data_IF_598124924403
#
_entry.id   IF_598124924403
#
_cell.length_a   1.000
_cell.length_b   1.000
_cell.length_c   1.000
_cell.angle_alpha   90.00
_cell.angle_beta   90.00
_cell.angle_gamma   90.00
#
_symmetry.space_group_name_H-M   'P 1'
#
loop_
_entity.id
_entity.type
_entity.pdbx_description
1 polymer ?
#
# COMPACT_ATOMS: atom_id res chain seq x y z
N UNK A 1 -6.86 -3.58 -13.88
CA UNK A 1 -5.64 -3.57 -13.52
C UNK A 1 -5.31 -4.18 -12.42
N UNK A 2 -4.24 -4.93 -12.04
CA UNK A 2 -3.69 -5.85 -10.79
C UNK A 2 -3.63 -4.51 -9.85
N UNK A 3 -4.22 -4.59 -8.48
CA UNK A 3 -3.45 -3.94 -7.63
C UNK A 3 -2.12 -4.04 -7.18
N UNK A 4 -1.03 -5.20 -7.87
CA UNK A 4 0.04 -4.87 -7.68
C UNK A 4 0.78 -3.97 -8.69
N UNK A 5 0.21 -3.67 -9.54
CA UNK A 5 0.66 -1.87 -10.23
C UNK A 5 0.51 -1.02 -9.70
N UNK A 6 -0.30 -1.15 -9.20
CA UNK A 6 -0.40 0.19 -8.16
C UNK A 6 0.57 0.48 -7.18
N UNK A 7 0.48 -0.68 -6.49
CA UNK A 7 1.78 -0.81 -5.40
C UNK A 7 3.59 -0.59 -5.61
N UNK A 8 3.59 -1.08 -7.38
CA UNK A 8 4.72 -0.70 -7.81
C UNK A 8 5.27 0.53 -8.47
N UNK A 9 3.99 1.62 -8.28
CA UNK A 9 3.74 2.70 -8.60
C UNK A 9 4.07 3.40 -7.36
N UNK A 10 3.47 3.10 -6.32
CA UNK A 10 3.79 3.29 -5.17
C UNK A 10 5.32 3.34 -4.45
N UNK A 11 5.62 2.23 -4.51
CA UNK A 11 7.66 2.00 -3.99
C UNK A 11 8.29 2.86 -5.15
N UNK A 12 7.73 3.21 -6.21
CA UNK A 12 8.42 4.46 -6.96
C UNK A 12 8.23 5.83 -6.60
N UNK A 13 7.01 5.95 -6.20
CA UNK A 13 7.04 7.86 -5.18
C UNK A 13 7.63 7.76 -3.77
N UNK A 14 7.44 6.74 -3.30
CA UNK A 14 8.32 7.07 -2.11
C UNK A 14 9.48 6.34 -2.12
N UNK A 15 10.37 6.62 -3.28
CA UNK A 15 11.91 6.72 -3.73
C UNK A 15 12.58 7.71 -3.53
N UNK A 16 11.11 8.97 -3.08
CA UNK A 16 11.33 10.15 -2.54
C UNK A 16 12.32 10.13 -0.90
N UNK A 17 12.99 10.99 -1.10
CA UNK A 17 14.28 11.35 0.06
C UNK A 17 12.75 11.98 1.01
N UNK A 18 12.88 10.87 2.49
CA UNK A 18 12.21 11.59 3.80
C UNK A 18 11.10 10.17 4.01
N UNK A 19 11.07 9.40 2.78
CA UNK A 19 9.74 7.71 2.65
C UNK A 19 10.64 6.60 3.19
N UNK A 20 11.36 6.78 2.99
CA UNK A 20 12.68 5.69 3.30
C UNK A 20 11.79 4.45 4.72
N UNK A 21 11.12 5.06 5.56
CA UNK A 21 10.61 4.07 6.63
C UNK A 21 9.21 3.97 6.20
N UNK A 22 8.34 4.63 5.27
CA UNK A 22 7.25 4.21 4.78
C UNK A 22 7.42 2.95 3.66
N UNK A 23 8.24 3.51 2.91
CA UNK A 23 8.60 2.26 2.17
C UNK A 23 8.96 1.12 2.60
N UNK A 24 10.15 0.69 3.50
CA UNK A 24 10.39 -0.29 4.03
C UNK A 24 8.76 -1.23 4.98
N UNK A 25 8.41 -0.16 5.53
CA UNK A 25 7.44 -0.48 6.45
C UNK A 25 6.17 -1.49 5.37
N UNK A 26 5.63 -0.79 4.00
CA UNK A 26 5.13 -1.39 3.12
C UNK A 26 5.98 -2.67 2.88
N UNK A 27 6.91 -2.58 2.47
CA UNK A 27 7.68 -3.88 1.91
C UNK A 27 7.80 -4.99 3.23
N UNK A 28 7.94 -4.65 4.54
CA UNK A 28 7.79 -5.45 5.36
C UNK A 28 6.49 -6.33 5.71
N UNK A 29 5.00 -5.58 5.36
CA UNK A 29 3.98 -6.15 5.45
C UNK A 29 4.01 -6.80 4.17
N UNK A 30 4.47 -6.68 3.22
CA UNK A 30 3.91 -7.71 1.68
C UNK A 30 5.07 -8.95 2.64
N UNK A 31 6.28 -8.72 3.05
CA UNK A 31 6.65 -10.15 3.60
C UNK A 31 6.44 -10.84 4.18
N UNK A 32 5.50 -10.22 5.34
CA UNK A 32 4.98 -10.93 6.62
C UNK A 32 3.35 -11.17 6.05
N UNK A 33 2.82 -10.78 5.31
CA UNK A 33 1.97 -11.19 4.15
C UNK A 33 1.89 -12.02 3.73
N UNK A 34 3.17 -12.32 3.07
CA UNK A 34 3.58 -13.53 1.72
C UNK A 34 3.42 -14.85 2.79
N UNK A 35 4.39 -14.69 4.02
CA UNK A 35 4.13 -15.91 4.63
C UNK A 35 2.85 -16.50 5.48
N UNK A 36 2.30 -15.38 5.75
CA UNK A 36 0.70 -15.81 6.26
C UNK A 36 -0.08 -16.28 4.87
N UNK A 37 0.35 -16.27 3.89
CA UNK A 37 -1.11 -15.86 2.22
C UNK A 37 -1.97 -14.75 2.23
N UNK A 38 -1.55 -13.93 2.82
CA UNK A 38 -2.53 -12.90 3.23
C UNK A 38 -1.78 -11.32 2.79
N UNK A 39 -0.77 -11.25 1.89
CA UNK A 39 0.09 -10.21 1.19
C UNK A 39 -0.95 -9.08 1.06
N UNK A 40 -2.28 -9.07 0.39
CA UNK A 40 -2.95 -8.13 0.06
C UNK A 40 -3.69 -7.84 1.28
N UNK A 41 -3.85 -8.03 2.33
CA UNK A 41 -4.89 -7.27 3.02
C UNK A 41 -3.48 -7.05 4.14
N UNK A 42 -2.43 -7.71 4.37
CA UNK A 42 -1.23 -7.02 5.35
C UNK A 42 -0.89 -5.40 4.64
N UNK A 43 -0.68 -5.42 2.58
CA UNK A 43 -0.46 -4.22 2.46
C UNK A 43 -1.43 -3.21 2.86
N UNK A 44 -2.38 -3.79 2.50
CA UNK A 44 -3.90 -2.47 2.50
C UNK A 44 -4.29 -2.20 4.03
N UNK A 45 -3.36 -3.40 4.92
CA UNK A 45 -3.61 -2.42 6.57
C UNK A 45 -2.52 -1.28 6.65
N UNK A 46 -1.62 -1.64 6.23
CA UNK A 46 -0.40 -1.02 6.01
C UNK A 46 -0.81 0.68 5.56
N UNK A 47 -1.30 0.49 4.70
CA UNK A 47 -1.41 1.88 3.32
C UNK A 47 -2.74 2.89 4.23
N UNK A 48 -3.54 2.18 4.91
CA UNK A 48 -4.61 2.44 6.29
C UNK A 48 -3.99 3.05 7.14
N UNK A 49 -2.45 2.54 7.77
CA UNK A 49 -1.91 3.21 8.69
C UNK A 49 -1.27 4.76 8.58
N UNK A 50 -0.12 4.41 7.03
CA UNK A 50 0.04 5.68 6.74
C UNK A 50 -1.25 6.93 6.21
N UNK A 51 -2.18 6.85 6.01
CA UNK A 51 -3.42 7.67 5.60
C UNK A 51 -3.77 8.13 6.96
N UNK A 52 -3.77 7.65 8.42
CA UNK A 52 -3.68 8.22 9.60
C UNK A 52 -2.33 8.79 10.22
N UNK A 53 -1.35 8.19 10.22
CA UNK A 53 0.21 8.90 10.71
C UNK A 53 1.07 9.20 10.12
N UNK A 54 0.51 9.46 8.60
CA UNK A 54 1.98 9.59 7.94
C UNK A 54 1.12 10.90 6.63
N UNK A 55 0.37 11.58 6.62
CA UNK A 55 -0.64 12.34 5.94
C UNK A 55 0.21 13.21 4.95
N UNK A 56 1.26 13.96 4.68
CA UNK A 56 1.87 14.27 3.46
C UNK A 56 2.37 12.51 2.76
N UNK A 57 3.07 11.88 3.46
CA UNK A 57 3.50 10.64 2.32
C UNK A 57 1.68 10.11 2.02
N UNK A 58 1.09 9.83 2.81
CA UNK A 58 -0.40 9.53 1.80
C UNK A 58 -0.92 10.66 0.83
N UNK A 59 -0.74 11.91 0.76
CA UNK A 59 -1.61 12.26 -0.52
C UNK A 59 -0.40 12.37 -1.59
N UNK A 60 0.89 11.76 -1.41
CA UNK A 60 1.63 11.39 -2.35
C UNK A 60 1.74 10.48 -3.17
N UNK A 61 1.15 9.31 -2.04
CA UNK A 61 0.49 7.89 -2.96
C UNK A 61 -1.28 7.69 -2.72
N UNK A 62 -2.10 8.26 -3.01
CA UNK A 62 -3.12 8.34 -2.20
C UNK A 62 -4.08 8.00 -3.94
N UNK A 63 -3.95 8.45 -4.72
CA UNK A 63 -4.36 8.28 -6.59
C UNK A 63 -4.36 6.31 -6.18
N UNK A 64 -3.00 6.26 -6.18
CA UNK A 64 -2.60 4.30 -6.15
C UNK A 64 -3.52 3.69 -4.68
N UNK A 65 -3.48 4.02 -3.61
CA UNK A 65 -4.14 3.65 -2.61
C UNK A 65 -6.00 3.11 -2.82
N UNK A 66 -6.21 4.59 -2.91
CA UNK A 66 -7.36 4.65 -3.60
C UNK A 66 -7.80 3.78 -4.50
N UNK A 67 -6.68 3.55 -5.77
CA UNK A 67 -7.54 2.18 -6.46
C UNK A 67 -7.30 0.66 -5.62
N UNK A 68 -5.96 0.74 -5.03
CA UNK A 68 -5.92 -0.56 -4.01
C UNK A 68 -7.16 -1.09 -3.41
N UNK A 69 -7.90 0.17 -3.02
CA UNK A 69 -8.87 -0.29 -1.96
C UNK A 69 -9.96 -0.85 -2.60
N UNK A 70 -10.43 0.34 -4.08
CA UNK A 70 -10.99 -0.07 -4.92
C UNK A 70 -11.36 -1.90 -5.11
N UNK A 71 -9.93 -1.92 -5.84
CA UNK A 71 -9.77 -3.71 -5.49
C UNK A 71 -10.37 -4.38 -4.84
N UNK A 72 -10.41 -4.01 -3.70
CA UNK A 72 -11.08 -4.87 -2.35
C UNK A 72 -12.41 -4.80 -2.87
N UNK A 73 -13.16 -3.59 -3.44
CA UNK A 73 -14.49 -3.63 -3.19
C UNK A 73 -15.38 -4.19 -4.59
N UNK A 74 -14.46 -4.55 -5.47
CA UNK A 74 -14.93 -5.83 -6.61
C UNK A 74 -14.82 -6.83 -6.24
N UNK A 75 -13.66 -7.74 -5.50
CA UNK A 75 -13.30 -8.88 -5.39
C UNK A 75 -13.90 -9.26 -4.65
N UNK A 76 -14.72 -8.90 -3.21
CA UNK A 76 -14.87 -8.83 -1.78
C UNK A 76 -15.65 -8.32 -1.44
N UNK A 77 -16.73 -7.64 -1.75
CA UNK A 77 -18.24 -7.21 -1.67
C UNK A 77 -19.10 -7.43 -2.66
N UNK A 78 -18.92 -8.14 -3.34
CA UNK A 78 -20.02 -8.77 -4.58
C UNK A 78 -21.04 -9.84 -3.62
#
# INVERSE_FOLDING_TARGET
MSWINHLYVIYQKLDAPGCEEVKHNILKAQIDGCNRGEIYFSVLQQLVHIKVEKAPVYELIKGEVENIIQYSREQYLN
#
